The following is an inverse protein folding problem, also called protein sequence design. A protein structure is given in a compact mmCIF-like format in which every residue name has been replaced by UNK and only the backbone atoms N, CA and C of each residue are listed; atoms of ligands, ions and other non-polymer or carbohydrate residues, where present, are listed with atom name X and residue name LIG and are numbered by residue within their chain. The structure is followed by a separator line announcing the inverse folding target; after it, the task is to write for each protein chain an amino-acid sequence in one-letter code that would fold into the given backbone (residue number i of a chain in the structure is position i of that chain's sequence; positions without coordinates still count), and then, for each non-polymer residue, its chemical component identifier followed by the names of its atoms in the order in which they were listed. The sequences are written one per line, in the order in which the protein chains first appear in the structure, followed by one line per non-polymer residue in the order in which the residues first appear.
data_IF_736922277351
#
_entry.id   IF_736922277351
#
_cell.length_a   1.000
_cell.length_b   1.000
_cell.length_c   1.000
_cell.angle_alpha   90.00
_cell.angle_beta   90.00
_cell.angle_gamma   90.00
#
_symmetry.space_group_name_H-M   'P 1'
#
loop_
_entity.id
_entity.type
_entity.pdbx_description
1 polymer ?
#
# COMPACT_ATOMS: atom_id res chain seq x y z
N UNK A 1 5.59 11.33 -11.87
CA UNK A 1 6.75 11.81 -11.50
C UNK A 1 6.82 11.41 -9.64
N UNK A 2 5.91 11.40 -8.81
CA UNK A 2 5.77 11.01 -7.45
C UNK A 2 5.69 9.34 -7.11
N UNK A 3 5.25 8.45 -7.99
CA UNK A 3 5.42 6.93 -7.63
C UNK A 3 7.13 6.90 -7.88
N UNK A 4 7.72 7.36 -9.23
CA UNK A 4 8.95 7.20 -9.13
C UNK A 4 9.82 7.85 -8.25
N UNK A 5 9.64 9.05 -7.71
CA UNK A 5 10.56 9.26 -6.33
C UNK A 5 10.00 8.31 -5.04
N UNK A 6 9.20 8.18 -4.98
CA UNK A 6 8.99 6.88 -3.49
C UNK A 6 9.68 5.64 -4.45
N UNK A 7 10.00 5.14 -5.50
CA UNK A 7 10.22 3.63 -5.74
C UNK A 7 11.77 4.33 -5.62
N UNK A 8 12.38 5.17 -5.90
CA UNK A 8 14.03 5.42 -5.67
C UNK A 8 14.31 5.79 -4.32
N UNK A 9 13.45 6.55 -3.48
CA UNK A 9 13.78 7.08 -1.71
C UNK A 9 13.69 5.27 -1.07
N UNK A 10 15.18 5.77 -0.36
CA UNK A 10 16.05 4.28 -0.14
C UNK A 10 15.60 4.63 1.95
N UNK A 11 14.58 5.31 2.01
CA UNK A 11 14.86 6.26 3.52
C UNK A 11 13.62 5.94 4.10
N UNK A 12 12.68 6.23 3.17
CA UNK A 12 11.07 5.77 3.58
C UNK A 12 10.42 4.93 4.07
N UNK A 13 11.39 3.56 3.80
CA UNK A 13 10.76 2.58 4.61
C UNK A 13 11.37 2.65 6.24
N UNK A 14 12.29 2.86 6.37
CA UNK A 14 12.92 3.23 7.92
C UNK A 14 12.28 4.12 8.46
N UNK A 15 11.72 5.03 7.97
CA UNK A 15 11.61 6.44 8.12
C UNK A 15 9.40 6.20 8.65
N UNK A 16 9.27 5.29 8.06
CA UNK A 16 7.56 4.81 8.30
C UNK A 16 7.44 3.85 8.81
N UNK A 17 8.72 3.29 9.46
CA UNK A 17 8.71 2.15 10.25
C UNK A 17 9.25 2.75 11.79
N UNK A 18 9.52 3.79 11.68
CA UNK A 18 9.94 4.44 12.78
C UNK A 18 8.81 5.11 13.75
N UNK A 19 8.23 5.95 12.58
CA UNK A 19 7.01 6.54 12.71
C UNK A 19 5.53 5.96 13.12
N UNK A 20 5.56 4.23 12.68
CA UNK A 20 4.13 3.74 12.92
C UNK A 20 4.84 2.39 13.71
N UNK A 21 5.91 2.35 14.35
CA UNK A 21 5.78 0.41 14.88
C UNK A 21 6.01 -0.41 14.26
N UNK A 22 5.58 -0.04 13.02
CA UNK A 22 5.77 -1.55 12.36
C UNK A 22 7.33 -2.25 11.72
N UNK A 23 7.47 -3.22 11.31
CA UNK A 23 8.79 -3.48 11.35
C UNK A 23 9.07 -3.62 9.48
N UNK A 24 10.30 -3.16 9.27
CA UNK A 24 10.62 -2.42 8.34
C UNK A 24 10.48 -3.68 7.18
N UNK A 25 10.43 -4.88 7.34
CA UNK A 25 10.27 -5.68 6.41
C UNK A 25 8.86 -5.81 5.79
N UNK A 26 7.80 -5.63 6.84
CA UNK A 26 6.13 -5.24 6.40
C UNK A 26 6.28 -4.21 5.48
N UNK A 27 6.58 -2.74 5.80
CA UNK A 27 6.76 -1.70 4.68
C UNK A 27 7.47 -1.73 3.68
N UNK A 28 8.63 -2.26 3.88
CA UNK A 28 8.95 -2.70 2.48
C UNK A 28 7.86 -3.64 1.59
N UNK A 29 7.38 -4.88 2.25
CA UNK A 29 6.70 -5.30 1.36
C UNK A 29 5.41 -4.72 0.77
N UNK A 30 4.81 -3.60 1.34
CA UNK A 30 3.87 -2.56 1.13
C UNK A 30 4.65 -1.81 -0.45
N UNK A 31 5.53 -1.29 -0.10
CA UNK A 31 5.90 -0.50 -0.92
C UNK A 31 5.91 -1.01 -1.96
N UNK A 32 7.07 -2.75 -2.00
CA UNK A 32 7.05 -3.37 -3.51
C UNK A 32 5.50 -3.47 -3.75
N UNK A 33 4.20 -3.72 -3.03
CA UNK A 33 3.33 -4.13 -3.84
C UNK A 33 2.73 -3.26 -4.37
N UNK A 34 2.66 -1.93 -3.58
CA UNK A 34 1.90 -0.59 -4.15
C UNK A 34 2.52 0.00 -5.48
N UNK A 35 4.34 -0.10 -5.91
CA UNK A 35 4.51 0.74 -5.95
C UNK A 35 5.45 0.29 -7.28
N UNK A 36 6.04 -0.99 -7.00
CA UNK A 36 7.05 -1.74 -7.81
C UNK A 36 6.76 -2.86 -8.64
N UNK A 37 5.87 -3.80 -7.85
CA UNK A 37 5.54 -4.93 -8.51
C UNK A 37 4.79 -4.96 -9.49
N UNK A 38 4.48 -6.43 -10.70
CA UNK A 38 3.23 -6.11 -11.24
C UNK A 38 2.20 -7.07 -10.68
N UNK A 39 1.16 -7.07 -11.46
CA UNK A 39 -0.29 -7.61 -11.02
C UNK A 39 -0.85 -8.19 -12.28
N UNK A 40 -1.58 -9.09 -12.11
CA UNK A 40 -2.22 -9.90 -12.87
C UNK A 40 -3.44 -8.98 -12.68
N UNK A 41 -3.53 -8.22 -13.44
CA UNK A 41 -4.70 -6.66 -13.76
C UNK A 41 -6.25 -7.52 -14.77
N UNK A 42 -6.94 -6.46 -14.67
CA UNK A 42 -8.40 -7.21 -16.21
C UNK A 42 -7.59 -7.04 -17.42
N UNK A 43 -6.81 -5.89 -17.45
CA UNK A 43 -5.94 -5.31 -18.63
C UNK A 43 -4.60 -5.73 -19.05
N UNK A 44 -4.31 -7.11 -18.37
CA UNK A 44 -3.15 -7.61 -18.65
C UNK A 44 -1.71 -7.37 -17.34
N UNK A 45 -0.87 -7.67 -17.56
CA UNK A 45 0.05 -7.93 -16.43
C UNK A 45 1.11 -6.95 -16.55
N UNK A 46 0.67 -5.41 -15.39
CA UNK A 46 1.36 -4.50 -15.39
C UNK A 46 1.97 -3.57 -13.75
N UNK A 47 2.18 -2.68 -13.82
CA UNK A 47 2.10 -2.27 -12.55
C UNK A 47 0.66 -1.54 -12.34
N UNK A 48 0.19 -1.13 -10.90
CA UNK A 48 -0.34 -0.51 -10.98
C UNK A 48 -0.07 1.24 -11.64
N UNK A 49 -1.57 1.45 -12.16
CA UNK A 49 -1.14 3.05 -12.23
C UNK A 49 -0.89 4.28 -11.55
N UNK A 50 -0.98 5.12 -10.84
CA UNK A 50 -0.74 6.05 -10.08
C UNK A 50 -1.73 6.52 -9.28
N UNK A 51 -2.05 7.10 -8.14
CA UNK A 51 -2.70 7.48 -7.43
C UNK A 51 -2.50 8.50 -6.15
N UNK A 52 -2.94 9.40 -6.64
CA UNK A 52 -2.58 10.60 -5.29
C UNK A 52 -3.03 10.24 -3.82
N UNK A 53 -3.59 9.51 -3.69
CA UNK A 53 -4.37 9.53 -2.71
C UNK A 53 -3.04 8.67 -1.73
N UNK A 54 -2.71 7.54 -2.51
CA UNK A 54 -1.90 6.81 -1.74
C UNK A 54 -0.44 7.41 -2.01
N UNK A 55 -0.30 8.18 -2.84
CA UNK A 55 1.18 9.23 -2.93
C UNK A 55 1.16 10.09 -1.52
N UNK A 56 0.24 10.80 -1.22
CA UNK A 56 0.09 11.28 0.20
C UNK A 56 -0.07 10.58 1.35
N UNK A 57 -0.49 10.16 1.40
CA UNK A 57 -0.89 8.47 2.53
C UNK A 57 0.56 8.06 2.48
N UNK A 58 1.41 7.71 1.39
CA UNK A 58 2.77 7.36 1.65
C UNK A 58 3.83 8.33 2.28
N UNK A 59 3.86 10.03 1.64
CA UNK A 59 4.01 10.82 2.33
C UNK A 59 4.30 11.32 4.00
N UNK A 60 2.58 11.61 4.17
CA UNK A 60 2.36 11.50 5.49
C UNK A 60 3.14 10.48 6.24
N UNK A 61 3.25 9.54 5.81
CA UNK A 61 3.44 7.38 6.70
C UNK A 61 5.02 8.41 7.24
N UNK A 62 5.57 8.51 5.74
CA UNK A 62 7.69 9.17 5.80
C UNK A 62 7.69 10.53 7.03
N UNK A 63 6.69 11.34 6.64
CA UNK A 63 6.48 13.09 7.26
C UNK A 63 6.24 12.60 9.06
N UNK A 64 5.41 11.60 9.24
CA UNK A 64 4.84 11.02 10.50
C UNK A 64 3.77 12.24 11.12
N UNK A 65 3.51 12.92 10.14
CA UNK A 65 1.65 13.54 10.17
C UNK A 65 0.66 12.54 8.99
N UNK A 66 0.63 11.22 9.62
CA UNK A 66 -0.28 10.54 9.46
C UNK A 66 -1.40 10.21 9.76
N UNK A 67 -2.72 9.45 9.54
CA UNK A 67 -4.04 9.53 10.44
C UNK A 67 -3.73 8.44 10.29
N UNK A 68 -5.02 7.47 10.97
CA UNK A 68 -5.90 6.26 10.95
C UNK A 68 -6.17 5.70 9.53
N UNK A 69 -6.79 6.17 8.48
CA UNK A 69 -6.75 6.12 7.32
C UNK A 69 -5.67 6.08 6.69
N UNK A 70 -4.36 6.35 6.69
CA UNK A 70 -3.36 6.30 6.43
C UNK A 70 -2.58 4.72 6.38
N UNK A 71 -2.76 4.21 8.28
CA UNK A 71 -2.13 3.11 8.54
C UNK A 71 -3.32 2.24 8.16
N UNK A 72 -4.92 2.22 7.73
CA UNK A 72 -5.91 1.19 7.25
C UNK A 72 -5.39 0.96 6.03
N UNK A 73 -4.52 1.84 5.17
CA UNK A 73 -3.70 1.58 3.87
C UNK A 73 -2.78 0.68 3.93
N UNK A 74 -1.71 0.92 4.97
CA UNK A 74 -0.63 -0.47 5.23
C UNK A 74 -1.57 -1.36 5.22
N UNK A 75 -2.71 -1.78 6.24
CA UNK A 75 -3.17 -3.14 7.07
C UNK A 75 -3.74 -3.81 5.57
N UNK A 76 -4.64 -3.02 4.54
CA UNK A 76 -4.83 -3.26 3.59
C UNK A 76 -4.13 -4.13 2.46
N UNK A 77 -2.68 -3.09 1.89
CA UNK A 77 -2.14 -3.32 1.21
C UNK A 77 -0.94 -4.84 1.49
N UNK A 78 -1.12 -4.81 3.08
CA UNK A 78 -0.20 -5.90 3.24
C UNK A 78 -1.11 -7.24 3.50
N UNK A 79 -1.90 -7.24 3.58
CA UNK A 79 -3.06 -8.13 3.42
C UNK A 79 -3.50 -8.74 1.64
N UNK A 80 -3.61 -7.41 1.26
CA UNK A 80 -3.71 -8.02 -0.42
C UNK A 80 -2.36 -8.83 -0.89
N UNK A 81 -1.36 -7.91 -0.63
CA UNK A 81 -0.43 -8.43 -1.33
C UNK A 81 0.20 -9.88 -0.54
N UNK A 82 -0.48 -10.22 0.79
CA UNK A 82 0.22 -11.73 0.83
C UNK A 82 -0.86 -13.16 0.32
N UNK A 83 -2.25 -12.41 0.32
CA UNK A 83 -3.67 -13.10 -0.32
C UNK A 83 -2.69 -13.62 -1.86
N UNK A 84 -2.46 -12.33 -3.05
CA UNK A 84 -1.95 -12.63 -4.46
C UNK A 84 -1.10 -13.62 -4.35
N UNK A 85 0.13 -13.54 -2.87
CA UNK A 85 1.49 -14.07 -3.41
C UNK A 85 1.26 -15.38 -2.78
N UNK A 86 0.43 -15.76 -1.98
CA UNK A 86 0.23 -17.13 -1.28
C UNK A 86 -0.63 -17.93 -2.10
N UNK A 87 -2.00 -17.46 -2.78
CA UNK A 87 -3.05 -17.87 -3.34
C UNK A 87 -2.89 -17.80 -5.15
N UNK A 88 -1.75 -16.87 -5.28
CA UNK A 88 -1.65 -16.90 -6.97
C UNK A 88 -2.42 -16.38 -7.45
N UNK A 89 -3.37 -15.51 -6.98
CA UNK A 89 -5.01 -14.67 -7.58
C UNK A 89 -4.10 -13.81 -8.36
N UNK A 90 -5.41 -13.23 -9.36
CA UNK A 90 -5.26 -11.47 -9.71
C UNK A 90 -5.38 -10.88 -8.23
N UNK A 91 -5.32 -9.65 -9.14
CA UNK A 91 -5.60 -8.38 -7.94
C UNK A 91 -6.82 -8.22 -7.54
N UNK A 92 -7.50 -8.55 -8.89
CA UNK A 92 -9.36 -7.92 -8.00
C UNK A 92 -9.89 -8.74 -7.04
N UNK A 93 -9.29 -10.37 -7.39
CA UNK A 93 -9.63 -11.30 -6.67
C UNK A 93 -8.95 -10.84 -4.80
N UNK A 94 -7.88 -10.84 -5.04
CA UNK A 94 -7.13 -10.12 -3.81
C UNK A 94 -7.59 -9.45 -3.10
N UNK A 95 -8.12 -7.86 -3.74
CA UNK A 95 -8.71 -6.67 -3.30
C UNK A 95 -10.10 -7.19 -2.75
N UNK A 96 -11.02 -7.99 -3.46
CA UNK A 96 -12.04 -8.36 -3.13
C UNK A 96 -12.44 -9.16 -1.31
N UNK A 97 -11.00 -9.71 -1.39
CA UNK A 97 -10.62 -10.35 -0.04
C UNK A 97 -10.32 -9.66 1.26
N UNK A 98 -9.19 -8.85 0.53
CA UNK A 98 -8.89 -8.01 1.90
C UNK A 98 -10.32 -7.10 2.33
N UNK A 99 -10.73 -6.28 1.55
CA UNK A 99 -12.23 -5.68 1.72
C UNK A 99 -13.17 -6.81 2.71
N UNK A 100 -13.64 -8.11 1.94
CA UNK A 100 -14.33 -8.98 2.75
C UNK A 100 -13.76 -9.07 4.06
N UNK A 101 -12.61 -9.13 4.51
CA UNK A 101 -11.76 -9.35 5.87
C UNK A 101 -11.81 -8.27 6.91
N UNK A 102 -13.02 -6.70 6.69
CA UNK A 102 -13.09 -5.88 6.98
C UNK A 102 -11.96 -4.78 7.47
N UNK A 103 -10.23 -5.27 6.10
CA UNK A 103 -9.39 -4.51 5.98
C UNK A 103 -9.74 -3.46 4.75
N UNK A 104 -10.92 -2.76 5.08
CA UNK A 104 -11.45 -1.28 3.98
C UNK A 104 -10.40 -0.18 4.01
N UNK A 105 -9.70 0.23 3.14
CA UNK A 105 -9.36 1.50 3.08
C UNK A 105 -10.18 2.79 2.40
N UNK A 106 -10.31 3.66 2.80
CA UNK A 106 -10.81 4.11 1.92
C UNK A 106 -10.57 6.07 2.37
N UNK A 107 -10.36 6.67 0.71
CA UNK A 107 -9.15 7.62 1.09
C UNK A 107 -9.97 8.96 1.30
N UNK A 108 -11.65 9.04 1.37
CA UNK A 108 -12.54 9.69 0.98
C UNK A 108 -13.14 9.96 2.44
N UNK A 109 -13.10 8.89 3.25
CA UNK A 109 -13.54 8.50 4.44
C UNK A 109 -13.46 10.30 5.28
N UNK A 110 -14.37 10.40 6.01
CA UNK A 110 -14.70 11.83 6.45
C UNK A 110 -14.20 11.22 8.33
N UNK A 111 -12.88 12.02 8.46
CA UNK A 111 -12.62 11.77 10.18
C UNK A 111 -13.25 12.82 10.45
N UNK A 112 -14.24 11.84 10.96
CA UNK A 112 -15.67 12.41 12.45
C UNK A 112 -14.59 12.53 13.75
#
# INVERSE_FOLDING_TARGET
MEYENIRIDTTDISKIAQNTGMPEWKISRIKDHVFSNEHILDAGVKRFDADSEIADAWYRLTNGTYNQNDIDLLNHEYFESKFESFYKTDYRTAHNKTEESGRIWDPYKENN
#
